data_IF_404800539585
#
_entry.id   IF_404800539585
#
_cell.length_a   1.000
_cell.length_b   1.000
_cell.length_c   1.000
_cell.angle_alpha   90.00
_cell.angle_beta   90.00
_cell.angle_gamma   90.00
#
_symmetry.space_group_name_H-M   'P 1'
#
loop_
_entity.id
_entity.type
_entity.pdbx_description
1 polymer ?
#
# COMPACT_ATOMS: atom_id res chain seq x y z
N UNK A 1 12.17 13.43 24.23
CA UNK A 1 13.36 13.52 23.78
C UNK A 1 13.56 12.61 22.70
N UNK A 2 13.91 11.32 23.14
CA UNK A 2 13.89 9.77 21.75
C UNK A 2 12.88 10.25 20.65
N UNK A 3 11.27 10.55 20.88
CA UNK A 3 10.87 10.71 20.17
C UNK A 3 10.96 11.56 18.75
N UNK A 4 11.56 12.46 18.82
CA UNK A 4 11.54 13.43 18.24
C UNK A 4 13.02 13.61 17.62
N UNK A 5 13.99 13.16 17.69
CA UNK A 5 15.34 13.00 17.20
C UNK A 5 15.04 11.75 15.78
N UNK A 6 14.21 10.59 16.05
CA UNK A 6 13.93 9.25 15.06
C UNK A 6 13.15 10.87 13.84
N UNK A 7 12.19 11.23 14.41
CA UNK A 7 11.30 11.90 13.14
C UNK A 7 12.28 12.91 12.25
N UNK A 8 13.10 13.77 13.03
CA UNK A 8 14.58 14.73 12.13
C UNK A 8 15.02 13.91 11.35
N UNK A 9 15.55 12.46 11.73
CA UNK A 9 16.21 11.92 10.99
C UNK A 9 15.46 10.69 9.66
N UNK A 10 14.06 10.90 10.54
CA UNK A 10 13.15 10.35 8.94
C UNK A 10 13.43 11.38 7.98
N UNK A 11 12.93 12.92 8.57
CA UNK A 11 12.59 13.66 7.51
C UNK A 11 14.02 14.17 6.40
N UNK A 12 15.21 13.72 7.66
CA UNK A 12 16.33 14.57 6.03
C UNK A 12 16.73 12.99 5.86
N UNK A 13 16.26 11.95 5.94
CA UNK A 13 16.36 10.62 4.85
C UNK A 13 15.47 10.75 3.83
N UNK A 14 14.64 11.72 3.58
CA UNK A 14 13.58 11.94 2.89
C UNK A 14 13.64 13.57 2.08
N UNK A 15 14.94 13.88 2.33
CA UNK A 15 14.88 15.78 2.07
C UNK A 15 15.26 15.65 0.24
N UNK A 16 14.71 14.50 -0.65
CA UNK A 16 14.83 14.65 -1.75
C UNK A 16 13.88 13.86 -2.51
N UNK A 17 13.57 13.89 -3.79
CA UNK A 17 11.66 13.20 -4.32
C UNK A 17 12.81 11.67 -4.84
N UNK A 18 13.65 11.98 -5.10
CA UNK A 18 14.63 10.34 -5.47
C UNK A 18 14.43 9.40 -3.89
N UNK A 19 14.59 9.93 -2.67
CA UNK A 19 15.02 9.85 -1.99
C UNK A 19 14.01 9.31 -1.03
N UNK A 20 12.76 10.05 -0.96
CA UNK A 20 11.18 9.96 -1.10
C UNK A 20 10.78 8.33 -2.04
N UNK A 21 10.89 8.48 -3.05
CA UNK A 21 10.29 7.49 -3.90
C UNK A 21 10.78 5.90 -3.19
N UNK A 22 12.35 6.12 -3.16
CA UNK A 22 13.39 5.06 -2.18
C UNK A 22 12.55 4.22 -1.40
N UNK A 23 12.29 5.27 -0.10
CA UNK A 23 11.53 5.31 1.15
C UNK A 23 10.75 4.66 0.78
N UNK A 24 9.56 5.01 0.08
CA UNK A 24 7.98 5.11 -0.54
C UNK A 24 8.01 3.75 -0.78
N UNK A 25 8.70 2.88 -1.34
CA UNK A 25 9.26 1.96 -2.13
C UNK A 25 9.59 0.65 -0.63
N UNK A 26 10.48 0.83 -0.26
CA UNK A 26 10.88 0.68 0.96
C UNK A 26 9.76 0.06 2.02
N UNK A 27 8.33 0.97 1.93
CA UNK A 27 7.40 1.05 2.87
C UNK A 27 6.53 0.25 2.24
N UNK A 28 6.43 -0.02 1.31
CA UNK A 28 5.92 -0.68 0.32
C UNK A 28 6.41 -2.28 0.30
N UNK A 29 7.53 -2.67 0.34
CA UNK A 29 8.09 -3.76 0.42
C UNK A 29 7.82 -4.53 2.13
N UNK A 30 7.83 -3.65 2.70
CA UNK A 30 7.33 -4.04 4.40
C UNK A 30 5.68 -4.14 4.61
N UNK A 31 4.98 -3.15 3.91
CA UNK A 31 3.69 -3.65 3.67
C UNK A 31 3.36 -4.86 3.12
N UNK A 32 3.90 -5.49 2.42
CA UNK A 32 3.40 -7.04 1.92
C UNK A 32 3.90 -7.61 2.02
N UNK A 33 5.35 -7.60 3.12
CA UNK A 33 5.70 -8.92 3.73
C UNK A 33 4.50 -8.78 4.87
N UNK A 34 4.27 -7.87 5.75
CA UNK A 34 3.54 -7.70 6.82
C UNK A 34 1.61 -8.66 6.56
N UNK A 35 1.53 -8.14 5.13
CA UNK A 35 0.21 -8.52 4.66
C UNK A 35 0.13 -9.71 4.32
N UNK A 36 1.40 -9.90 3.70
CA UNK A 36 1.72 -12.32 3.32
C UNK A 36 1.53 -13.13 4.43
N UNK A 37 2.50 -12.20 5.80
CA UNK A 37 2.17 -12.57 7.15
C UNK A 37 0.80 -12.85 7.77
N UNK A 38 0.10 -11.58 7.84
CA UNK A 38 -1.06 -11.86 8.21
C UNK A 38 -2.47 -12.25 7.78
N UNK A 39 -2.22 -12.50 6.44
CA UNK A 39 -3.33 -13.30 5.49
C UNK A 39 -2.63 -14.50 6.07
N UNK A 40 -1.62 -15.29 5.74
CA UNK A 40 -1.29 -16.51 5.90
C UNK A 40 -1.84 -17.11 7.30
N UNK A 41 -1.12 -16.31 8.29
CA UNK A 41 -2.01 -16.42 9.88
C UNK A 41 -3.55 -16.19 10.01
N UNK A 42 -4.06 -15.10 9.55
CA UNK A 42 -5.78 -15.47 9.37
C UNK A 42 -6.02 -16.87 8.83
N UNK A 43 -5.83 -16.79 7.72
CA UNK A 43 -6.27 -18.18 6.79
C UNK A 43 -5.84 -19.81 7.65
N UNK A 44 -4.98 -19.61 8.87
CA UNK A 44 -4.41 -20.54 9.76
C UNK A 44 -5.18 -20.48 10.14
N UNK A 45 -6.04 -19.49 10.93
CA UNK A 45 -6.90 -19.35 12.29
C UNK A 45 -8.29 -19.44 12.51
N UNK A 46 -8.88 -19.50 10.97
CA UNK A 46 -10.27 -19.77 10.50
C UNK A 46 -10.10 -21.16 10.01
N UNK A 47 -10.94 -21.96 10.89
CA UNK A 47 -11.43 -23.06 10.33
C UNK A 47 -12.25 -23.48 9.28
N UNK A 48 -12.83 -22.57 8.53
CA UNK A 48 -13.62 -22.42 7.57
C UNK A 48 -12.61 -22.24 6.17
N UNK A 49 -11.36 -21.33 6.53
CA UNK A 49 -10.77 -21.13 5.55
C UNK A 49 -10.24 -21.84 5.13
N UNK A 50 -10.39 -23.04 3.85
CA UNK A 50 -9.52 -24.30 3.34
C UNK A 50 -8.22 -23.66 2.81
N UNK A 51 -6.92 -23.62 3.20
CA UNK A 51 -5.78 -23.11 2.74
C UNK A 51 -5.90 -24.07 1.03
N UNK A 52 -6.71 -23.88 0.24
CA UNK A 52 -6.98 -24.54 -0.61
C UNK A 52 -5.37 -23.56 -1.20
N UNK A 53 -4.25 -24.27 -1.98
CA UNK A 53 -3.43 -23.97 -2.23
C UNK A 53 -3.08 -22.96 -3.35
N UNK A 54 -4.47 -23.15 -4.25
CA UNK A 54 -4.92 -21.88 -5.13
C UNK A 54 -4.60 -20.63 -4.86
N UNK A 55 -5.58 -20.17 -3.45
CA UNK A 55 -5.88 -19.06 -3.33
C UNK A 55 -4.30 -18.81 -2.95
N UNK A 56 -3.62 -19.11 -1.95
CA UNK A 56 -2.25 -18.48 -1.63
C UNK A 56 -1.24 -18.28 -2.83
N UNK A 57 -1.33 -19.12 -3.94
CA UNK A 57 -0.74 -19.03 -5.10
C UNK A 57 -1.05 -18.27 -5.63
N UNK A 58 -2.47 -17.38 -5.49
CA UNK A 58 -2.39 -16.20 -6.14
C UNK A 58 -2.37 -15.17 -5.18
N UNK A 59 -2.11 -15.10 -4.33
CA UNK A 59 -1.74 -13.52 -3.35
C UNK A 59 -0.14 -13.37 -4.15
N UNK A 60 0.35 -14.66 -3.66
CA UNK A 60 1.86 -14.99 -3.91
C UNK A 60 1.95 -14.01 -5.46
N UNK A 61 0.77 -14.42 -6.74
CA UNK A 61 1.49 -14.26 -7.55
C UNK A 61 0.85 -12.42 -7.66
N UNK A 62 -0.15 -11.84 -7.17
CA UNK A 62 -0.60 -10.46 -7.15
C UNK A 62 0.78 -9.79 -6.59
N UNK A 63 1.64 -10.56 -5.61
CA UNK A 63 2.77 -9.37 -4.85
C UNK A 63 3.86 -9.65 -5.95
N UNK A 64 4.00 -10.47 -6.93
CA UNK A 64 5.03 -10.79 -7.69
C UNK A 64 4.63 -9.91 -8.89
N UNK A 65 3.55 -9.82 -9.61
CA UNK A 65 3.22 -8.55 -10.21
C UNK A 65 2.88 -7.37 -10.15
N UNK A 66 3.08 -6.76 -8.93
CA UNK A 66 2.74 -5.75 -8.21
C UNK A 66 4.18 -4.92 -8.54
N UNK A 67 5.29 -6.06 -7.93
CA UNK A 67 6.76 -5.68 -8.01
C UNK A 67 6.92 -5.40 -9.60
N UNK A 68 6.67 -6.34 -10.04
CA UNK A 68 7.44 -6.65 -11.64
C UNK A 68 6.67 -5.57 -12.15
N UNK A 69 5.35 -4.74 -12.07
CA UNK A 69 4.70 -3.32 -12.41
C UNK A 69 5.33 -2.05 -11.69
N UNK A 70 5.43 -1.77 -10.47
CA UNK A 70 6.47 -1.00 -9.66
C UNK A 70 7.86 -0.77 -10.08
N UNK A 71 8.63 -2.19 -10.38
CA UNK A 71 9.92 -1.61 -10.68
C UNK A 71 10.32 -1.50 -12.26
N UNK A 72 9.36 -2.05 -13.09
CA UNK A 72 8.86 -1.45 -14.35
C UNK A 72 8.71 0.17 -14.84
N UNK A 73 7.88 0.69 -13.81
CA UNK A 73 7.57 1.88 -13.89
C UNK A 73 8.99 3.05 -13.51
N UNK A 74 10.10 2.01 -12.90
CA UNK A 74 11.54 3.13 -12.67
C UNK A 74 11.87 3.71 -13.51
N UNK A 75 12.18 3.01 -14.44
CA UNK A 75 12.86 3.21 -16.01
C UNK A 75 12.18 4.28 -16.31
N UNK A 76 10.78 3.45 -16.45
CA UNK A 76 9.30 4.01 -17.58
C UNK A 76 9.50 5.90 -16.96
N UNK A 77 9.77 6.59 -15.63
CA UNK A 77 9.27 7.48 -14.81
C UNK A 77 10.88 8.48 -15.67
N UNK A 78 12.02 7.76 -16.01
CA UNK A 78 13.13 8.74 -16.49
C UNK A 78 12.74 8.83 -18.04
N UNK A 79 11.44 8.38 -18.70
CA UNK A 79 11.42 8.24 -20.64
C UNK A 79 10.47 10.26 -20.23
N UNK A 80 9.94 10.34 -18.98
CA UNK A 80 9.09 10.81 -18.93
C UNK A 80 9.58 12.42 -18.86
N UNK A 81 9.30 13.66 -19.54
CA UNK A 81 9.95 15.34 -19.21
C UNK A 81 9.47 15.76 -18.33
N UNK A 82 10.64 16.79 -17.91
CA UNK A 82 10.65 17.65 -16.45
C UNK A 82 10.21 17.23 -15.32
N UNK A 83 10.91 15.94 -15.63
CA UNK A 83 10.03 15.80 -13.59
C UNK A 83 8.97 14.87 -12.90
N UNK A 84 8.11 15.11 -14.32
CA UNK A 84 7.00 14.84 -14.07
C UNK A 84 7.01 13.18 -14.04
N UNK A 85 7.50 12.49 -14.46
CA UNK A 85 7.96 11.03 -14.50
C UNK A 85 8.33 10.50 -12.83
N UNK A 86 9.00 11.54 -11.78
CA UNK A 86 9.11 11.29 -10.62
C UNK A 86 7.86 11.52 -9.87
N UNK A 87 7.17 12.49 -10.22
CA UNK A 87 5.85 12.85 -9.39
C UNK A 87 4.90 11.48 -9.27
N UNK A 88 4.64 11.29 -10.61
CA UNK A 88 3.86 9.95 -11.07
C UNK A 88 4.22 9.09 -10.46
N UNK A 89 5.57 8.81 -10.53
CA UNK A 89 5.98 7.15 -9.38
C UNK A 89 5.88 7.12 -7.98
N UNK A 90 5.82 8.88 -7.81
CA UNK A 90 5.19 8.71 -5.95
C UNK A 90 4.12 8.85 -5.86
N UNK A 91 3.49 9.31 -6.74
CA UNK A 91 1.47 9.38 -6.53
C UNK A 91 1.60 7.55 -6.62
N UNK A 92 1.70 6.91 -7.76
CA UNK A 92 1.62 5.79 -8.01
C UNK A 92 2.21 4.09 -6.87
N UNK A 93 3.57 4.49 -6.02
CA UNK A 93 3.68 4.27 -4.88
C UNK A 93 2.57 4.42 -3.42
N UNK A 94 2.18 5.73 -3.07
CA UNK A 94 1.60 6.12 -2.22
C UNK A 94 0.37 5.17 -2.53
N UNK A 95 -0.38 5.06 -3.75
CA UNK A 95 -1.56 4.40 -4.14
C UNK A 95 -1.09 2.89 -3.94
N UNK A 96 -0.48 2.52 -3.95
CA UNK A 96 0.13 0.79 -3.70
C UNK A 96 0.29 0.73 -2.65
N UNK A 97 0.92 1.72 -1.49
CA UNK A 97 0.88 1.46 -0.43
C UNK A 97 -0.38 1.30 0.76
N UNK A 98 -1.38 2.68 -0.17
CA UNK A 98 -2.56 2.12 0.09
C UNK A 98 -3.35 1.24 0.54
N UNK A 99 -3.32 0.53 -0.93
CA UNK A 99 -3.82 -0.55 -1.28
C UNK A 99 -3.23 -2.13 -0.08
N UNK A 100 -1.97 -2.18 -0.08
CA UNK A 100 -1.10 -2.78 0.89
C UNK A 100 -1.62 -2.59 2.18
N UNK A 101 -1.70 -1.60 2.78
CA UNK A 101 -2.51 -1.21 4.22
C UNK A 101 -3.73 -1.63 4.37
N UNK A 102 -4.64 -1.35 3.50
CA UNK A 102 -5.91 -2.00 3.15
C UNK A 102 -5.85 -3.38 3.36
N UNK A 103 -5.27 -3.92 2.43
CA UNK A 103 -5.19 -5.61 2.79
C UNK A 103 -4.72 -6.10 4.37
N UNK A 104 -3.83 -5.14 4.79
CA UNK A 104 -3.67 -5.59 6.13
C UNK A 104 -4.50 -5.20 6.98
N UNK A 105 -5.32 -4.18 6.88
CA UNK A 105 -6.48 -4.28 7.91
C UNK A 105 -7.46 -5.43 7.66
N UNK A 106 -7.32 -5.69 6.37
CA UNK A 106 -8.70 -7.01 5.83
C UNK A 106 -8.10 -7.76 6.92
N UNK A 107 -6.79 -8.37 6.93
CA UNK A 107 -6.17 -9.44 7.69
C UNK A 107 -6.45 -9.66 8.78
N UNK A 108 -6.23 -8.49 9.55
CA UNK A 108 -6.23 -8.10 11.05
C UNK A 108 -7.45 -8.29 11.39
N UNK A 109 -9.08 -7.94 10.81
CA UNK A 109 -9.57 -7.60 11.28
C UNK A 109 -10.64 -9.44 10.76
N UNK A 110 -9.90 -10.31 10.48
CA UNK A 110 -10.16 -11.99 10.25
C UNK A 110 -9.32 -12.78 11.37
N UNK A 111 -8.32 -11.77 11.97
CA UNK A 111 -7.99 -12.47 12.72
C UNK A 111 -8.43 -12.04 14.92
N UNK A 112 -9.44 -11.32 14.24
CA UNK A 112 -10.05 -10.53 15.90
C UNK A 112 -9.70 -9.34 16.28
N UNK A 113 -8.93 -9.09 15.28
CA UNK A 113 -8.46 -7.54 16.12
C UNK A 113 -9.23 -6.42 15.60
N UNK A 114 -9.49 -5.74 16.37
CA UNK A 114 -10.57 -4.55 16.28
C UNK A 114 -9.95 -3.71 15.43
N UNK A 115 -10.09 -3.40 14.48
CA UNK A 115 -9.52 -2.62 13.41
C UNK A 115 -10.15 -1.61 12.94
N UNK A 116 -11.76 -1.37 13.76
CA UNK A 116 -12.91 -0.25 13.11
C UNK A 116 -12.23 1.06 13.15
N UNK A 117 -11.53 2.04 13.84
CA UNK A 117 -11.20 3.02 13.75
C UNK A 117 -9.88 3.35 12.71
N UNK A 118 -9.40 2.36 12.30
CA UNK A 118 -8.83 1.93 11.14
C UNK A 118 -9.59 2.11 9.48
N UNK A 119 -10.30 1.31 9.54
CA UNK A 119 -11.55 0.78 8.61
C UNK A 119 -12.15 2.29 8.44
N UNK A 120 -12.53 2.84 9.35
CA UNK A 120 -13.32 4.34 9.26
C UNK A 120 -12.68 5.37 8.83
N UNK A 121 -11.14 5.32 8.86
CA UNK A 121 -10.39 5.80 8.62
C UNK A 121 -9.98 5.97 6.71
N UNK A 122 -9.95 4.77 6.43
CA UNK A 122 -9.69 4.08 4.94
C UNK A 122 -10.57 4.63 4.26
N UNK A 123 -12.21 4.06 4.76
CA UNK A 123 -13.39 3.98 3.91
C UNK A 123 -13.50 5.40 3.59
N UNK A 124 -13.40 6.83 4.76
CA UNK A 124 -13.03 8.16 4.63
C UNK A 124 -12.80 8.50 3.18
N UNK A 125 -11.15 8.25 3.44
CA UNK A 125 -10.43 8.40 2.11
C UNK A 125 -10.88 7.79 1.09
N UNK A 126 -11.52 6.57 1.02
CA UNK A 126 -12.04 6.14 -0.50
C UNK A 126 -12.75 6.28 -1.12
N UNK A 127 -13.84 7.01 0.10
CA UNK A 127 -15.41 7.69 -0.12
C UNK A 127 -15.56 9.17 -0.65
N UNK A 128 -14.36 10.03 -0.04
CA UNK A 128 -14.25 11.26 -1.24
C UNK A 128 -13.67 11.38 -2.93
N UNK A 129 -13.01 10.06 -3.11
CA UNK A 129 -12.86 9.41 -5.23
C UNK A 129 -14.60 9.54 -5.22
N UNK A 130 -15.50 9.00 -3.90
CA UNK A 130 -16.92 8.74 -4.93
C UNK A 130 -17.96 9.85 -5.07
N UNK A 131 -17.85 11.20 -3.90
CA UNK A 131 -18.32 11.96 -3.96
C UNK A 131 -17.92 13.59 -5.39
N UNK A 132 -16.86 13.08 -6.09
CA UNK A 132 -16.42 14.22 -6.93
C UNK A 132 -17.40 13.10 -8.23
N UNK A 133 -17.85 11.61 -8.55
CA UNK A 133 -18.60 11.74 -9.93
C UNK A 133 -20.13 11.89 -9.84
N UNK A 134 -20.27 12.20 -8.25
CA UNK A 134 -22.04 12.55 -8.87
C UNK A 134 -22.49 13.85 -9.51
N UNK A 135 -21.02 14.98 -9.06
CA UNK A 135 -21.34 16.33 -9.45
C UNK A 135 -20.93 16.60 -10.82
N UNK A 136 -20.59 15.92 -11.50
CA UNK A 136 -20.57 15.76 -13.27
C UNK A 136 -21.78 15.32 -13.78
N UNK A 137 -22.47 14.21 -12.93
CA UNK A 137 -23.52 13.72 -13.74
C UNK A 137 -25.02 14.84 -13.45
N UNK A 138 -24.91 15.56 -12.93
CA UNK A 138 -26.09 16.55 -12.33
C UNK A 138 -26.06 17.71 -13.67
N UNK A 139 -25.09 17.70 -13.68
CA UNK A 139 -24.47 19.56 -15.08
C UNK A 139 -24.83 19.04 -16.32
#
# INVERSE_FOLDING_TARGET
>A
MEVFEWSHTLRDIVNTQDKLIVFTLTLIMGAMVIDFLTGTLAARVNPNIDFKSKEGINGILRKLASIALLSFCIPLSILLPEGIGLGALQILYIGYLFFELKSILENFDKLGINTMMFKDFIEKFSNIEKEDKNDELDK
#
